data_IF_497259337382
#
_entry.id   IF_497259337382
#
_cell.length_a   1.000
_cell.length_b   1.000
_cell.length_c   1.000
_cell.angle_alpha   90.00
_cell.angle_beta   90.00
_cell.angle_gamma   90.00
#
_symmetry.space_group_name_H-M   'P 1'
#
loop_
_entity.id
_entity.type
_entity.pdbx_description
1 polymer ?
#
# COMPACT_ATOMS: atom_id res chain seq x y z
N UNK A 1 -26.23 -58.19 6.11
CA UNK A 1 -25.36 -58.13 7.07
C UNK A 1 -24.87 -56.49 6.87
N UNK A 2 -25.10 -55.98 8.55
CA UNK A 2 -25.56 -54.53 8.67
C UNK A 2 -23.97 -53.35 8.80
N UNK A 3 -24.21 -52.46 7.86
CA UNK A 3 -23.40 -51.07 8.25
C UNK A 3 -22.00 -51.26 8.37
N UNK A 4 -20.76 -50.29 7.77
CA UNK A 4 -20.66 -49.25 8.30
C UNK A 4 -19.71 -48.28 7.16
N UNK A 5 -20.58 -47.55 6.52
CA UNK A 5 -20.43 -46.55 5.90
C UNK A 5 -19.91 -45.21 6.41
N UNK A 6 -17.92 -44.93 6.63
CA UNK A 6 -18.01 -44.04 7.98
C UNK A 6 -18.05 -43.32 6.67
N UNK A 7 -19.34 -42.23 7.14
CA UNK A 7 -19.44 -40.49 6.31
C UNK A 7 -18.64 -39.58 7.07
N UNK A 8 -16.93 -39.04 6.54
CA UNK A 8 -16.53 -38.01 7.38
C UNK A 8 -17.25 -36.74 7.06
N UNK A 9 -18.26 -36.19 7.46
CA UNK A 9 -18.66 -34.74 7.94
C UNK A 9 -17.10 -34.02 7.82
N UNK A 10 -17.27 -33.62 6.15
CA UNK A 10 -15.88 -32.16 6.32
C UNK A 10 -16.78 -30.92 6.73
N UNK A 11 -16.77 -30.10 7.64
CA UNK A 11 -17.15 -28.99 8.12
C UNK A 11 -16.52 -28.27 7.35
N UNK A 12 -17.34 -27.02 6.64
CA UNK A 12 -16.47 -26.18 5.93
C UNK A 12 -16.38 -25.15 6.85
N UNK A 13 -14.87 -25.03 7.09
CA UNK A 13 -14.11 -23.71 8.24
C UNK A 13 -15.03 -22.64 7.02
N UNK A 14 -15.81 -21.93 7.81
CA UNK A 14 -15.96 -20.28 7.49
C UNK A 14 -14.82 -19.44 8.11
N UNK A 15 -14.72 -19.42 6.91
CA UNK A 15 -13.66 -17.97 6.92
C UNK A 15 -14.26 -17.04 6.87
N UNK A 16 -14.29 -16.14 8.18
CA UNK A 16 -14.56 -14.97 8.44
C UNK A 16 -13.87 -13.94 7.82
N UNK A 17 -14.22 -13.56 6.39
CA UNK A 17 -13.64 -12.46 6.05
C UNK A 17 -14.29 -10.92 6.95
N UNK A 18 -13.19 -10.49 7.43
CA UNK A 18 -12.93 -9.26 8.72
C UNK A 18 -14.11 -8.07 7.44
N UNK A 19 -15.28 -8.23 8.00
CA UNK A 19 -16.28 -7.05 7.14
C UNK A 19 -15.65 -5.68 7.51
N UNK A 20 -15.17 -4.79 6.49
CA UNK A 20 -15.02 -3.87 6.63
C UNK A 20 -16.28 -2.71 7.22
N UNK A 21 -16.16 -1.79 8.40
CA UNK A 21 -16.89 -0.77 8.89
C UNK A 21 -18.25 -0.22 7.91
N UNK A 22 -19.47 0.07 7.95
CA UNK A 22 -20.42 0.55 7.38
C UNK A 22 -19.94 1.70 6.54
N UNK A 23 -19.12 2.57 7.15
CA UNK A 23 -18.52 3.85 7.02
C UNK A 23 -17.21 3.94 5.22
N UNK A 24 -16.48 2.89 5.58
CA UNK A 24 -15.35 2.58 5.36
C UNK A 24 -15.84 1.77 3.83
N UNK A 25 -16.99 0.85 3.59
CA UNK A 25 -17.49 0.44 2.42
C UNK A 25 -18.55 1.05 2.15
N UNK A 26 -18.81 2.43 2.71
CA UNK A 26 -19.49 3.35 1.74
C UNK A 26 -18.19 4.53 1.03
N UNK A 27 -17.50 4.42 1.65
CA UNK A 27 -15.81 5.51 0.59
C UNK A 27 -15.64 4.31 -0.61
N UNK A 28 -15.31 2.99 -0.16
CA UNK A 28 -15.10 2.18 -1.24
C UNK A 28 -15.99 1.95 -2.42
N UNK A 29 -17.15 2.43 -2.36
CA UNK A 29 -18.00 2.67 -3.33
C UNK A 29 -17.67 3.59 -4.56
N UNK A 30 -17.32 4.98 -3.73
CA UNK A 30 -16.49 5.97 -4.68
C UNK A 30 -15.34 5.75 -5.48
N UNK A 31 -14.98 4.40 -5.72
CA UNK A 31 -13.72 3.75 -6.27
C UNK A 31 -12.66 3.72 -5.77
N UNK A 32 -12.79 3.59 -4.33
CA UNK A 32 -11.02 3.08 -3.83
C UNK A 32 -11.34 1.95 -3.36
N UNK A 33 -9.90 1.21 -3.54
CA UNK A 33 -9.69 0.15 -3.40
C UNK A 33 -8.54 0.06 -1.95
N UNK A 34 -9.40 -0.77 -1.05
CA UNK A 34 -9.31 -0.94 0.53
C UNK A 34 -7.81 -2.02 0.41
N UNK A 35 -6.58 -1.81 0.43
CA UNK A 35 -5.24 -2.78 0.43
C UNK A 35 -5.22 -3.29 1.82
N UNK A 36 -4.92 -2.27 3.04
CA UNK A 36 -4.99 -2.95 4.14
C UNK A 36 -5.48 -2.05 5.64
N UNK A 37 -5.60 -2.35 6.41
CA UNK A 37 -5.77 -1.56 7.87
C UNK A 37 -4.39 -1.38 8.27
N UNK A 38 -4.48 -0.02 8.96
CA UNK A 38 -3.44 0.38 10.12
C UNK A 38 -3.66 0.84 11.04
N UNK A 39 -3.16 0.89 12.61
CA UNK A 39 -3.33 1.34 13.88
C UNK A 39 -3.05 3.03 13.58
N UNK A 40 -4.05 4.15 13.48
CA UNK A 40 -3.60 5.73 13.33
C UNK A 40 -3.64 6.16 14.93
N UNK A 41 -2.90 7.43 15.21
CA UNK A 41 -3.03 7.80 16.45
C UNK A 41 -4.73 8.35 16.99
N UNK A 42 -4.82 8.35 17.88
CA UNK A 42 -6.05 9.06 18.81
C UNK A 42 -6.89 7.74 18.94
N UNK A 43 -6.87 6.28 18.87
CA UNK A 43 -7.65 5.52 18.71
C UNK A 43 -8.51 5.20 17.66
N UNK A 44 -7.85 5.71 16.59
CA UNK A 44 -8.33 5.56 14.71
C UNK A 44 -7.97 4.59 14.65
N UNK A 45 -9.07 4.29 13.73
CA UNK A 45 -8.34 2.47 13.04
C UNK A 45 -7.95 3.19 11.13
N UNK A 46 -6.96 2.88 10.42
CA UNK A 46 -6.33 3.57 9.29
C UNK A 46 -6.60 2.29 8.33
N UNK A 47 -7.38 2.74 7.05
CA UNK A 47 -7.49 1.53 6.30
C UNK A 47 -6.66 2.42 4.84
N UNK A 48 -5.18 1.72 4.12
CA UNK A 48 -4.93 2.42 3.30
C UNK A 48 -5.70 1.61 2.19
N UNK A 49 -5.67 3.10 1.08
CA UNK A 49 -6.20 2.16 0.15
C UNK A 49 -5.88 3.12 -1.42
N UNK A 50 -5.96 2.55 -2.54
CA UNK A 50 -6.13 2.97 -3.69
C UNK A 50 -6.85 3.64 -4.78
N UNK A 51 -6.71 5.24 -5.21
CA UNK A 51 -7.89 5.34 -6.01
C UNK A 51 -7.48 5.64 -6.88
N UNK A 52 -7.08 5.68 -8.38
CA UNK A 52 -6.75 5.77 -9.55
C UNK A 52 -5.12 5.61 -9.80
N UNK A 53 -5.02 4.17 -8.86
CA UNK A 53 -3.41 4.34 -8.87
C UNK A 53 -2.68 5.03 -7.56
N UNK A 54 -3.55 6.20 -7.03
CA UNK A 54 -2.99 6.75 -6.34
C UNK A 54 -3.21 6.38 -4.65
N UNK A 55 -1.84 5.88 -4.16
CA UNK A 55 -2.44 5.90 -2.49
C UNK A 55 -3.57 6.70 -1.90
N UNK A 56 -4.06 6.38 -0.98
CA UNK A 56 -5.12 7.18 -0.33
C UNK A 56 -5.52 6.58 1.05
N UNK A 57 -5.55 7.24 1.86
CA UNK A 57 -5.77 6.65 3.55
C UNK A 57 -7.30 7.67 3.83
N UNK A 58 -7.71 6.92 4.58
CA UNK A 58 -9.26 6.54 5.41
C UNK A 58 -8.96 6.35 7.00
N UNK A 59 -9.37 6.84 7.53
CA UNK A 59 -9.67 7.09 9.06
C UNK A 59 -10.69 6.98 9.66
N UNK A 60 -11.10 5.87 10.21
CA UNK A 60 -12.31 5.21 10.79
C UNK A 60 -12.11 5.95 12.77
N UNK A 61 -12.80 7.41 13.04
CA UNK A 61 -13.25 7.91 13.96
C UNK A 61 -13.49 6.62 15.12
N UNK A 62 -12.84 7.46 16.43
CA UNK A 62 -12.76 6.36 17.92
C UNK A 62 -14.61 5.52 17.85
N UNK A 63 -15.64 6.30 17.06
CA UNK A 63 -16.96 5.79 17.58
C UNK A 63 -17.71 4.80 16.35
N UNK A 64 -16.57 4.82 15.65
CA UNK A 64 -16.98 3.28 14.66
C UNK A 64 -18.09 3.91 13.51
N UNK A 65 -18.42 4.71 13.67
CA UNK A 65 -19.51 5.82 12.73
C UNK A 65 -19.40 6.42 11.60
N UNK A 66 -18.00 6.96 11.85
CA UNK A 66 -17.64 7.82 10.78
C UNK A 66 -16.10 7.67 10.35
N UNK A 67 -15.66 7.76 9.11
CA UNK A 67 -14.73 7.68 8.23
C UNK A 67 -14.31 9.06 7.80
N UNK A 68 -13.27 9.36 7.57
CA UNK A 68 -12.55 10.64 6.93
C UNK A 68 -11.42 10.09 5.93
N UNK A 69 -11.26 10.53 4.56
CA UNK A 69 -10.72 10.14 3.81
C UNK A 69 -10.28 11.82 3.95
N UNK A 70 -8.80 11.55 3.81
CA UNK A 70 -7.58 12.61 3.82
C UNK A 70 -6.46 11.94 4.48
N UNK A 71 -5.36 13.10 4.28
CA UNK A 71 -4.45 13.08 4.90
C UNK A 71 -4.09 13.57 6.40
N UNK A 72 -3.53 12.91 7.11
CA UNK A 72 -3.30 13.15 8.69
C UNK A 72 -2.10 13.54 8.78
N UNK A 73 -2.00 14.95 9.32
CA UNK A 73 -0.04 15.92 9.78
C UNK A 73 -0.43 15.49 11.75
N UNK A 74 0.91 15.54 12.00
CA UNK A 74 1.22 15.90 12.87
C UNK A 74 1.54 17.16 13.65
N UNK A 75 1.82 17.60 15.41
CA UNK A 75 2.33 18.73 15.63
C UNK A 75 3.20 19.12 15.25
N UNK A 76 4.63 18.89 14.27
CA UNK A 76 5.17 19.12 13.52
C UNK A 76 4.93 19.40 12.35
N UNK A 77 4.45 19.59 11.75
CA UNK A 77 3.52 19.54 10.14
C UNK A 77 4.03 18.56 9.45
N UNK A 78 3.89 17.37 9.88
CA UNK A 78 4.71 16.52 9.28
C UNK A 78 3.28 15.66 8.81
N UNK A 79 3.33 15.34 7.22
CA UNK A 79 2.31 14.29 6.46
C UNK A 79 2.28 13.09 6.70
N UNK A 80 2.15 12.34 7.68
CA UNK A 80 1.91 10.97 8.21
C UNK A 80 1.51 10.03 7.39
N UNK A 81 -0.06 10.27 6.47
CA UNK A 81 -0.55 9.71 5.57
C UNK A 81 0.36 8.91 3.70
N UNK A 82 1.35 10.22 3.87
CA UNK A 82 2.04 10.26 3.09
C UNK A 82 3.37 9.68 3.07
N UNK A 83 3.75 9.99 4.14
CA UNK A 83 5.15 9.20 4.57
C UNK A 83 4.24 7.21 4.76
N UNK A 84 3.11 7.29 4.76
CA UNK A 84 3.02 5.66 5.13
C UNK A 84 2.19 5.05 3.55
N UNK A 85 2.14 5.61 2.27
CA UNK A 85 1.47 5.77 1.31
C UNK A 85 2.92 5.45 0.48
N UNK A 86 4.57 6.35 0.90
CA UNK A 86 5.39 6.22 -0.24
C UNK A 86 6.06 4.98 0.72
N UNK A 87 5.83 4.56 1.95
CA UNK A 87 6.62 3.40 2.54
C UNK A 87 6.36 2.32 1.65
N UNK A 88 4.63 1.88 1.88
CA UNK A 88 3.68 1.21 1.86
C UNK A 88 3.59 0.45 0.01
N UNK A 89 3.50 1.86 -0.50
CA UNK A 89 2.80 1.47 -2.07
C UNK A 89 3.93 1.38 -3.29
N UNK A 90 4.69 3.16 -2.91
CA UNK A 90 5.74 3.55 -3.97
C UNK A 90 7.39 2.88 -3.45
N UNK A 91 7.76 2.84 -2.31
CA UNK A 91 8.76 2.30 -2.18
C UNK A 91 9.26 0.89 -2.62
N UNK A 92 8.91 -0.08 -2.28
CA UNK A 92 8.63 -1.26 -2.83
C UNK A 92 9.11 -1.10 -3.98
N UNK A 93 7.94 -0.71 -5.11
CA UNK A 93 8.23 -0.90 -6.52
C UNK A 93 9.85 0.22 -6.98
N UNK A 94 10.41 1.20 -6.19
CA UNK A 94 11.05 2.47 -6.54
C UNK A 94 12.32 1.13 -6.45
N UNK A 95 12.73 0.15 -5.32
CA UNK A 95 13.32 -0.45 -4.80
C UNK A 95 14.22 -1.60 -5.75
N UNK A 96 12.91 -2.11 -5.97
CA UNK A 96 12.82 -3.22 -6.53
C UNK A 96 13.81 -2.77 -8.21
N UNK A 97 13.02 -1.97 -8.69
CA UNK A 97 13.53 -0.91 -10.18
C UNK A 97 14.95 -0.51 -9.27
N UNK A 98 15.33 0.13 -8.60
CA UNK A 98 16.88 0.44 -8.48
C UNK A 98 17.45 -0.62 -8.65
N UNK A 99 17.27 -1.95 -7.37
CA UNK A 99 18.16 -3.19 -7.71
C UNK A 99 18.60 -3.55 -9.37
N UNK A 100 17.12 -3.47 -9.86
CA UNK A 100 17.35 -4.09 -11.32
C UNK A 100 18.17 -2.82 -12.20
N UNK A 101 18.34 -1.55 -12.11
CA UNK A 101 19.28 -0.40 -12.29
C UNK A 101 21.02 -0.67 -11.81
N UNK A 102 21.13 -1.14 -11.21
CA UNK A 102 22.62 -1.29 -10.01
C UNK A 102 23.12 -2.67 -10.93
N UNK A 103 22.09 -3.80 -11.01
CA UNK A 103 22.41 -4.70 -12.02
C UNK A 103 22.53 -4.90 -13.01
N UNK A 104 22.44 -4.00 -14.06
CA UNK A 104 22.38 -3.83 -15.17
C UNK A 104 23.71 -3.47 -15.68
N UNK A 105 23.80 -3.89 -17.15
CA UNK A 105 25.16 -3.30 -17.60
C UNK A 105 25.02 -1.42 -18.19
N UNK A 106 26.04 -0.76 -17.02
CA UNK A 106 25.84 0.35 -16.63
C UNK A 106 27.22 0.85 -17.32
N UNK A 107 27.42 1.83 -17.33
CA UNK A 107 29.20 2.64 -17.50
C UNK A 107 28.98 3.88 -16.30
N UNK A 108 30.02 3.87 -15.52
CA UNK A 108 29.89 4.75 -14.45
C UNK A 108 30.24 6.20 -15.39
N UNK A 109 29.72 7.08 -15.07
CA UNK A 109 29.90 8.69 -15.35
C UNK A 109 30.37 9.68 -14.03
N UNK A 110 31.71 9.82 -13.84
CA UNK A 110 32.32 10.33 -12.46
C UNK A 110 32.76 9.39 -11.71
N UNK A 111 33.07 10.36 -10.32
CA UNK A 111 34.55 9.33 -9.13
C UNK A 111 32.86 8.49 -8.64
N UNK A 112 33.20 7.62 -7.80
CA UNK A 112 32.40 6.41 -7.17
C UNK A 112 32.26 6.95 -6.06
N UNK A 113 30.90 8.11 -5.71
CA UNK A 113 31.37 8.69 -4.10
C UNK A 113 29.87 7.84 -3.33
N UNK A 114 30.21 7.88 -1.91
CA UNK A 114 29.19 7.28 -1.32
C UNK A 114 27.97 7.39 -0.89
N UNK A 115 27.27 8.65 -1.80
CA UNK A 115 25.91 9.65 -1.51
C UNK A 115 25.42 9.72 -2.61
N UNK A 116 24.47 9.77 -3.03
CA UNK A 116 23.51 9.86 -4.24
C UNK A 116 23.79 9.53 -5.52
N UNK A 117 23.42 8.53 -6.24
CA UNK A 117 23.79 8.13 -7.76
C UNK A 117 22.49 8.52 -8.30
N UNK A 118 23.17 8.99 -9.72
CA UNK A 118 21.54 8.94 -10.46
C UNK A 118 21.73 7.85 -11.84
N UNK A 119 20.32 7.31 -12.02
CA UNK A 119 20.46 6.33 -13.24
C UNK A 119 19.90 6.97 -14.79
N UNK A 120 20.71 7.21 -15.72
CA UNK A 120 20.14 8.22 -16.60
C UNK A 120 20.22 7.09 -17.76
N UNK A 121 18.70 6.57 -18.64
CA UNK A 121 18.72 5.61 -19.81
C UNK A 121 18.94 6.79 -21.02
N UNK A 122 20.08 6.75 -21.84
CA UNK A 122 20.20 7.62 -22.84
C UNK A 122 20.07 6.94 -24.28
N UNK A 123 19.82 7.14 -25.29
CA UNK A 123 19.92 6.86 -26.61
C UNK A 123 20.45 7.66 -27.60
N UNK A 124 21.76 6.68 -28.01
CA UNK A 124 23.12 7.53 -28.81
C UNK A 124 22.71 9.06 -29.40
N UNK A 125 21.43 9.05 -30.07
CA UNK A 125 21.09 10.09 -31.17
C UNK A 125 19.80 10.76 -31.21
N UNK A 126 19.18 10.61 -29.77
CA UNK A 126 18.09 11.28 -29.47
C UNK A 126 18.21 12.75 -28.67
N UNK A 127 18.80 13.94 -29.31
CA UNK A 127 18.54 15.05 -29.18
C UNK A 127 17.77 15.58 -27.43
N UNK A 128 18.00 16.26 -26.44
CA UNK A 128 17.28 16.86 -25.35
C UNK A 128 16.28 17.88 -26.01
N UNK A 129 15.38 17.81 -26.20
CA UNK A 129 14.02 19.08 -27.07
C UNK A 129 13.73 19.71 -25.95
#
# INVERSE_FOLDING_TARGET
MIKRTLLLAMLPILAHAEELPAPVKAIEKQGITILKSFEAPGGMKGYLGKYQDMGVTIYLTPDGKHAISGYMYNEKGENLSNALIEKEIYAPAGREMWQKMEKASWILDGKKRRAGGAVCLRRPFLPLL
#
